data_IF_515494276451
#
_entry.id   IF_515494276451
#
_cell.length_a   1.000
_cell.length_b   1.000
_cell.length_c   1.000
_cell.angle_alpha   90.00
_cell.angle_beta   90.00
_cell.angle_gamma   90.00
#
_symmetry.space_group_name_H-M   'P 1'
#
loop_
_entity.id
_entity.type
_entity.pdbx_description
1 polymer ?
#
# COMPACT_ATOMS: atom_id res chain seq x y z
N UNK A 1 -60.24 4.14 -19.06
CA UNK A 1 -59.67 4.51 -17.80
C UNK A 1 -58.70 2.96 -17.34
N UNK A 2 -57.26 2.59 -18.19
CA UNK A 2 -56.86 1.71 -17.99
C UNK A 2 -55.82 1.72 -17.05
N UNK A 3 -55.72 0.96 -16.43
CA UNK A 3 -54.68 0.88 -14.73
C UNK A 3 -53.68 -0.18 -15.65
N UNK A 4 -52.48 0.81 -15.58
CA UNK A 4 -50.84 -0.01 -15.56
C UNK A 4 -50.65 -0.44 -14.60
N UNK A 5 -50.85 -1.73 -14.39
CA UNK A 5 -49.79 -2.44 -13.35
C UNK A 5 -48.12 -2.43 -13.64
N UNK A 6 -47.46 -1.69 -13.13
CA UNK A 6 -45.83 -1.57 -13.23
C UNK A 6 -45.31 -2.90 -12.19
N UNK A 7 -45.01 -4.16 -13.05
CA UNK A 7 -44.21 -5.09 -12.31
C UNK A 7 -42.78 -4.80 -12.21
N UNK A 8 -43.03 -4.40 -10.61
CA UNK A 8 -41.84 -4.46 -9.74
C UNK A 8 -40.92 -5.79 -9.98
N UNK A 9 -40.12 -5.57 -10.89
CA UNK A 9 -39.00 -6.47 -11.66
C UNK A 9 -37.96 -6.14 -9.82
N UNK A 10 -37.70 -7.14 -9.68
CA UNK A 10 -36.91 -7.36 -8.59
C UNK A 10 -35.61 -7.85 -9.16
N UNK A 11 -34.36 -7.10 -8.46
CA UNK A 11 -33.19 -7.02 -8.51
C UNK A 11 -32.46 -8.30 -8.96
N UNK A 12 -31.88 -9.09 -10.12
CA UNK A 12 -31.35 -9.90 -9.93
C UNK A 12 -30.23 -10.01 -8.53
N UNK A 13 -29.86 -10.86 -8.03
CA UNK A 13 -28.87 -11.23 -7.12
C UNK A 13 -27.62 -11.12 -7.77
N UNK A 14 -26.51 -9.95 -7.29
CA UNK A 14 -25.72 -9.99 -7.33
C UNK A 14 -25.06 -10.68 -7.46
N UNK A 15 -24.37 -11.57 -9.24
CA UNK A 15 -23.34 -12.58 -9.13
C UNK A 15 -21.74 -12.32 -7.71
N UNK A 16 -21.78 -13.06 -6.85
CA UNK A 16 -20.63 -13.44 -6.28
C UNK A 16 -19.17 -13.17 -7.58
N UNK A 17 -18.51 -12.63 -6.99
CA UNK A 17 -17.26 -12.21 -7.88
C UNK A 17 -16.44 -13.53 -7.23
N UNK A 18 -15.93 -14.29 -8.44
CA UNK A 18 -15.21 -15.17 -8.16
C UNK A 18 -14.49 -14.84 -7.25
N UNK A 19 -13.99 -16.07 -6.16
CA UNK A 19 -13.47 -15.23 -5.02
C UNK A 19 -11.74 -16.03 -5.43
N UNK A 20 -11.16 -14.50 -5.44
CA UNK A 20 -9.40 -14.79 -6.07
C UNK A 20 -8.68 -15.83 -5.04
N UNK A 21 -9.16 -16.80 -5.41
CA UNK A 21 -8.02 -18.05 -3.87
C UNK A 21 -6.72 -17.76 -4.25
N UNK A 22 -6.01 -17.24 -2.76
CA UNK A 22 -4.81 -17.03 -2.73
C UNK A 22 -4.05 -18.03 -3.48
N UNK A 23 -2.89 -18.33 -4.43
CA UNK A 23 -2.29 -19.61 -4.86
C UNK A 23 -0.72 -19.34 -3.84
N UNK A 24 -0.23 -20.50 -3.55
CA UNK A 24 0.76 -20.81 -2.74
C UNK A 24 1.99 -19.48 -3.46
N UNK A 25 2.17 -19.31 -4.83
CA UNK A 25 2.95 -18.75 -5.72
C UNK A 25 2.70 -17.31 -5.39
N UNK A 26 1.12 -16.79 -5.20
CA UNK A 26 1.01 -15.69 -4.72
C UNK A 26 1.42 -14.93 -3.21
N UNK A 27 1.11 -16.26 -2.32
CA UNK A 27 1.59 -15.65 -1.15
C UNK A 27 3.18 -15.74 -0.88
N UNK A 28 3.95 -16.45 -1.78
CA UNK A 28 5.18 -16.55 -1.70
C UNK A 28 6.14 -15.24 -2.23
N UNK A 29 4.93 -14.57 -3.34
CA UNK A 29 5.75 -13.48 -4.13
C UNK A 29 5.69 -12.58 -2.78
N UNK A 30 4.15 -12.45 -2.19
CA UNK A 30 4.14 -11.47 -1.02
C UNK A 30 5.44 -10.96 0.01
N UNK A 31 6.04 -12.21 0.42
CA UNK A 31 7.35 -12.35 1.08
C UNK A 31 8.71 -12.09 0.46
N UNK A 32 8.58 -11.32 -0.42
CA UNK A 32 9.59 -10.89 -1.21
C UNK A 32 9.81 -9.01 -1.05
N UNK A 33 11.11 -8.61 -0.32
CA UNK A 33 10.78 -7.56 0.39
C UNK A 33 11.45 -6.61 -0.55
N UNK A 34 10.80 -5.38 -0.65
CA UNK A 34 11.06 -4.29 -1.73
C UNK A 34 12.50 -3.79 -0.76
N UNK A 35 13.68 -3.28 -1.52
CA UNK A 35 14.60 -2.54 -1.37
C UNK A 35 14.53 -1.46 -0.82
N UNK A 36 14.95 -0.83 0.03
CA UNK A 36 14.77 0.35 0.57
C UNK A 36 16.33 1.52 0.87
N UNK A 37 16.45 2.47 0.73
CA UNK A 37 17.80 3.10 1.46
C UNK A 37 16.75 4.23 2.28
N UNK A 38 17.86 4.28 3.57
CA UNK A 38 17.98 5.23 4.85
C UNK A 38 18.69 5.88 4.53
N UNK A 39 18.44 7.49 5.04
CA UNK A 39 19.27 8.51 5.11
C UNK A 39 18.93 9.36 6.10
N UNK A 40 20.14 9.27 6.84
CA UNK A 40 20.10 10.48 8.06
C UNK A 40 21.30 11.06 8.29
N UNK A 41 21.63 12.18 9.24
CA UNK A 41 22.82 12.87 9.26
C UNK A 41 23.75 12.00 9.36
N UNK A 42 24.03 11.03 9.67
CA UNK A 42 25.02 10.30 9.87
C UNK A 42 25.86 9.37 8.36
N UNK A 43 24.69 9.55 7.51
CA UNK A 43 25.00 8.71 6.26
C UNK A 43 24.01 7.89 5.58
N UNK A 44 24.32 7.12 4.63
CA UNK A 44 23.22 6.12 3.79
C UNK A 44 23.69 4.54 4.11
N UNK A 45 22.19 3.91 4.38
CA UNK A 45 21.84 2.61 4.79
C UNK A 45 20.98 2.03 3.35
N UNK A 46 21.54 0.87 3.85
CA UNK A 46 20.86 -0.17 2.55
C UNK A 46 19.58 -0.66 3.67
N UNK A 47 18.57 -0.98 2.74
CA UNK A 47 17.64 -1.78 3.85
C UNK A 47 16.60 -2.95 3.03
N UNK A 48 15.85 -3.24 3.55
CA UNK A 48 14.38 -4.24 3.45
C UNK A 48 13.42 -4.07 3.69
N UNK A 49 12.01 -4.03 3.07
CA UNK A 49 10.93 -3.59 3.70
C UNK A 49 9.98 -4.25 3.36
N UNK A 50 8.95 -5.07 3.54
CA UNK A 50 8.01 -5.79 3.48
C UNK A 50 6.68 -4.61 4.11
N UNK A 51 5.85 -4.99 3.12
CA UNK A 51 4.57 -4.74 3.56
C UNK A 51 3.11 -5.85 3.46
N UNK A 52 2.61 -5.30 4.30
CA UNK A 52 1.14 -6.30 4.80
C UNK A 52 0.26 -5.04 4.94
N UNK A 53 -0.69 -5.73 4.21
CA UNK A 53 -2.48 -4.65 3.44
C UNK A 53 -3.37 -5.61 4.83
N UNK A 54 -3.25 -5.15 5.69
CA UNK A 54 -4.79 -5.59 6.34
C UNK A 54 -5.86 -5.44 5.84
N UNK A 55 -6.36 -4.14 5.34
CA UNK A 55 -7.44 -3.55 5.27
C UNK A 55 -7.42 -2.57 3.67
N UNK A 56 -7.63 -2.58 2.58
CA UNK A 56 -8.27 -1.65 2.17
C UNK A 56 -9.56 -0.87 1.35
N UNK A 57 -9.68 -0.19 1.05
CA UNK A 57 -11.01 0.38 0.92
C UNK A 57 -10.99 1.10 -0.62
N UNK A 58 -11.44 0.50 -1.62
CA UNK A 58 -11.06 1.09 -3.02
C UNK A 58 -12.68 2.14 -3.23
N UNK A 59 -12.31 3.51 -3.86
CA UNK A 59 -13.35 3.62 -4.27
C UNK A 59 -13.34 4.23 -5.55
N UNK A 60 -12.07 3.84 -6.48
CA UNK A 60 -12.00 3.59 -7.93
C UNK A 60 -12.56 2.43 -8.85
N UNK A 61 -12.75 1.60 -7.88
CA UNK A 61 -13.89 0.68 -8.68
C UNK A 61 -15.00 0.71 -8.84
N UNK A 62 -15.23 -0.23 -9.95
CA UNK A 62 -16.97 -0.27 -10.53
C UNK A 62 -17.66 -0.45 -8.94
N UNK A 63 -18.81 0.31 -9.40
CA UNK A 63 -19.82 0.08 -7.61
C UNK A 63 -20.25 -0.96 -7.95
N UNK A 64 -20.64 -2.05 -8.64
CA UNK A 64 -21.36 -3.60 -8.53
C UNK A 64 -20.09 -4.57 -8.21
N UNK A 65 -19.00 -4.46 -7.51
CA UNK A 65 -18.04 -5.38 -6.74
C UNK A 65 -17.64 -4.56 -5.30
N UNK A 66 -17.43 -5.22 -4.53
CA UNK A 66 -17.19 -5.02 -3.24
C UNK A 66 -15.83 -3.76 -3.53
N UNK A 67 -16.29 -2.83 -2.62
CA UNK A 67 -15.04 -1.90 -2.57
C UNK A 67 -14.00 -2.30 -1.24
N UNK A 68 -14.19 -3.21 -0.72
CA UNK A 68 -13.23 -3.73 0.39
C UNK A 68 -12.44 -4.84 0.01
N UNK A 69 -11.19 -4.94 0.55
CA UNK A 69 -10.28 -5.96 -0.05
C UNK A 69 -9.48 -6.25 1.38
N UNK A 70 -9.32 -7.35 2.13
CA UNK A 70 -8.36 -7.79 3.30
C UNK A 70 -7.56 -8.81 2.67
N UNK A 71 -6.15 -8.14 3.22
CA UNK A 71 -4.53 -9.26 3.19
C UNK A 71 -4.93 -9.37 1.61
N UNK A 72 -4.90 -9.50 0.61
CA UNK A 72 -5.46 -9.59 -0.62
C UNK A 72 -5.85 -8.02 -1.34
N UNK A 73 -4.89 -7.40 -1.68
CA UNK A 73 -5.25 -6.01 -2.52
C UNK A 73 -4.71 -6.22 -4.39
N UNK A 74 -5.60 -6.44 -4.96
CA UNK A 74 -5.37 -6.34 -6.25
C UNK A 74 -4.93 -5.40 -6.46
N UNK A 75 -3.73 -5.84 -7.96
CA UNK A 75 -3.01 -4.21 -8.10
C UNK A 75 -3.87 -2.93 -8.83
N UNK A 76 -4.76 -3.62 -9.86
CA UNK A 76 -6.00 -2.92 -10.10
C UNK A 76 -6.77 -2.02 -9.47
N UNK A 77 -7.07 -2.98 -8.22
CA UNK A 77 -8.06 -2.38 -6.90
C UNK A 77 -6.69 -1.24 -6.57
N UNK A 78 -5.74 -1.42 -6.09
CA UNK A 78 -4.97 -0.58 -5.39
C UNK A 78 -4.81 0.80 -6.25
N UNK A 79 -4.57 0.88 -7.12
CA UNK A 79 -3.99 1.83 -8.22
C UNK A 79 -5.16 2.58 -8.67
N UNK A 80 -6.48 2.36 -8.73
CA UNK A 80 -7.38 2.89 -9.45
C UNK A 80 -7.48 3.89 -8.52
N UNK A 81 -7.35 3.65 -7.36
CA UNK A 81 -8.01 4.86 -6.36
C UNK A 81 -8.36 4.11 -5.40
N UNK A 82 -7.39 4.20 -4.06
CA UNK A 82 -7.88 3.39 -2.60
C UNK A 82 -7.23 4.12 -1.67
N UNK A 83 -7.74 3.68 -0.59
CA UNK A 83 -7.11 4.06 0.79
C UNK A 83 -6.77 2.67 1.64
N UNK A 84 -5.56 2.07 1.85
CA UNK A 84 -5.62 1.63 2.43
C UNK A 84 -4.55 1.71 3.90
N UNK A 85 -4.93 0.44 4.95
CA UNK A 85 -4.39 0.05 5.93
C UNK A 85 -2.85 -0.71 6.00
N UNK A 86 -1.94 -0.44 6.10
CA UNK A 86 -0.76 -1.12 6.17
C UNK A 86 0.00 -1.09 7.40
N UNK A 87 0.92 -2.15 7.48
CA UNK A 87 1.85 -2.49 8.49
C UNK A 87 3.15 -3.36 7.58
N UNK A 88 4.82 -2.14 8.08
CA UNK A 88 5.69 -2.77 7.45
C UNK A 88 6.76 -2.66 8.27
N UNK A 89 7.29 -4.35 8.41
CA UNK A 89 8.85 -4.35 8.99
C UNK A 89 9.50 -3.92 7.82
N UNK A 90 10.60 -3.44 8.87
CA UNK A 90 11.76 -3.25 7.66
C UNK A 90 13.19 -3.65 8.18
N UNK A 91 13.68 -3.85 7.58
CA UNK A 91 15.50 -4.45 8.05
C UNK A 91 16.43 -3.41 7.27
N UNK A 92 16.67 -2.43 8.41
CA UNK A 92 18.59 -2.05 7.80
C UNK A 92 19.77 -3.06 8.00
N UNK A 93 20.61 -2.47 7.16
CA UNK A 93 21.72 -3.77 7.13
C UNK A 93 22.26 -3.13 8.30
N UNK A 94 22.63 -1.93 8.46
CA UNK A 94 23.62 -1.44 9.70
C UNK A 94 23.63 0.30 9.71
N UNK A 95 23.44 0.95 10.94
CA UNK A 95 23.18 2.04 11.03
C UNK A 95 24.29 2.51 12.21
N UNK A 96 24.54 3.71 11.21
CA UNK A 96 25.66 4.30 12.43
C UNK A 96 25.45 5.17 13.62
N UNK A 97 24.17 5.75 13.56
CA UNK A 97 23.27 6.45 14.52
C UNK A 97 22.37 5.51 15.64
N UNK A 98 21.38 4.55 14.89
CA UNK A 98 20.60 3.94 15.47
C UNK A 98 21.31 2.38 16.02
N UNK A 99 20.81 1.90 17.19
CA UNK A 99 21.50 0.72 17.54
C UNK A 99 20.47 -0.53 16.64
N UNK A 100 19.18 -0.67 17.00
CA UNK A 100 18.75 -1.26 16.36
C UNK A 100 18.48 -1.46 14.72
N UNK A 101 17.99 -2.84 14.00
CA UNK A 101 18.23 -3.06 12.93
C UNK A 101 17.01 -2.79 12.53
N UNK A 102 15.56 -3.26 13.42
CA UNK A 102 14.69 -3.32 13.12
C UNK A 102 13.83 -2.31 13.20
N UNK A 103 12.80 -1.56 12.21
CA UNK A 103 11.64 -0.44 12.13
C UNK A 103 10.53 -1.47 11.59
N UNK A 104 9.42 -0.50 12.75
CA UNK A 104 8.27 -1.10 12.10
C UNK A 104 7.58 -0.39 11.94
N UNK A 105 6.56 0.03 10.64
CA UNK A 105 5.73 1.00 10.74
C UNK A 105 4.23 0.58 10.04
N UNK A 106 3.58 1.21 10.59
CA UNK A 106 1.90 1.32 10.21
C UNK A 106 1.19 2.55 10.37
N UNK A 107 0.52 2.45 9.05
CA UNK A 107 -0.50 3.73 8.95
C UNK A 107 -0.92 3.21 7.40
N UNK A 108 -1.77 4.32 7.18
CA UNK A 108 -2.95 5.09 6.22
C UNK A 108 -1.95 5.50 5.24
N UNK A 109 -2.09 4.93 3.71
CA UNK A 109 -1.78 5.66 2.51
C UNK A 109 -3.29 5.56 1.50
N UNK A 110 -2.91 6.67 0.53
CA UNK A 110 -4.07 6.65 0.00
C UNK A 110 -3.20 6.96 -1.42
N UNK A 111 -4.54 6.01 -2.75
CA UNK A 111 -3.73 5.79 -3.62
C UNK A 111 -4.29 6.87 -4.86
N UNK A 112 -3.88 7.33 -6.06
CA UNK A 112 -4.73 8.47 -6.58
C UNK A 112 -4.54 7.54 -8.43
N UNK A 113 -4.90 7.78 -9.28
CA UNK A 113 -5.00 7.39 -10.44
C UNK A 113 -4.97 8.28 -11.18
N UNK A 114 -3.14 9.25 -11.59
CA UNK A 114 -2.75 9.92 -12.59
C UNK A 114 -2.96 9.80 -13.96
N UNK A 115 -3.40 8.65 -14.83
CA UNK A 115 -3.29 7.81 -16.22
C UNK A 115 -3.90 6.67 -15.96
N UNK A 116 -5.22 6.61 -17.29
CA UNK A 116 -5.55 5.39 -17.44
C UNK A 116 -6.52 4.44 -16.13
N UNK A 117 -6.91 5.22 -14.95
CA UNK A 117 -7.13 4.86 -14.05
C UNK A 117 -6.46 4.12 -13.26
N UNK A 118 -5.15 4.44 -12.89
CA UNK A 118 -3.81 4.35 -12.29
C UNK A 118 -3.18 2.69 -13.04
N UNK A 119 -3.78 2.40 -13.64
CA UNK A 119 -2.95 1.19 -14.99
C UNK A 119 -1.48 1.99 -15.55
N UNK A 120 -1.48 2.90 -15.88
CA UNK A 120 -0.06 3.22 -16.05
C UNK A 120 0.48 4.51 -15.23
N UNK A 121 -0.03 5.12 -14.35
CA UNK A 121 1.05 6.11 -13.40
C UNK A 121 -0.41 6.07 -12.28
N UNK A 122 0.10 6.02 -11.26
CA UNK A 122 -0.69 6.18 -9.94
C UNK A 122 0.60 7.00 -8.83
N UNK A 123 -0.06 7.85 -8.01
CA UNK A 123 0.48 8.47 -6.90
C UNK A 123 -0.37 8.07 -5.53
N UNK A 124 0.86 7.98 -4.70
CA UNK A 124 0.37 8.20 -2.83
C UNK A 124 0.48 9.10 -2.42
N UNK A 125 0.17 9.37 -0.93
CA UNK A 125 0.36 9.51 -0.18
C UNK A 125 -0.03 9.04 1.10
N UNK A 126 0.86 8.94 2.30
CA UNK A 126 0.45 8.41 3.52
C UNK A 126 1.44 9.13 4.47
N UNK A 127 0.49 8.53 5.33
CA UNK A 127 0.84 8.89 7.20
C UNK A 127 0.99 7.67 7.85
N UNK A 128 2.15 7.79 8.77
CA UNK A 128 2.47 6.23 9.55
C UNK A 128 2.94 6.46 10.59
N UNK A 129 2.63 5.31 12.00
CA UNK A 129 3.68 6.03 13.14
C UNK A 129 4.89 4.62 13.00
N UNK A 130 5.16 4.80 13.01
CA UNK A 130 6.76 3.99 13.19
C UNK A 130 7.45 4.14 14.92
N UNK A 131 7.91 3.00 14.98
CA UNK A 131 8.90 2.24 16.28
C UNK A 131 10.10 1.72 15.63
N UNK A 132 11.30 2.71 16.07
CA UNK A 132 12.38 2.57 15.87
C UNK A 132 13.58 2.67 16.87
N UNK A 133 14.16 1.95 16.96
CA UNK A 133 15.41 2.38 17.91
C UNK A 133 14.59 2.44 19.48
N UNK A 134 13.70 1.92 19.87
CA UNK A 134 13.15 1.89 21.08
C UNK A 134 12.09 3.34 21.21
N UNK A 135 11.87 4.26 19.60
CA UNK A 135 11.08 5.47 20.12
C UNK A 135 10.50 4.98 19.01
N UNK A 136 9.39 6.03 19.58
CA UNK A 136 7.76 6.48 18.37
C UNK A 136 8.19 7.61 17.90
N UNK A 137 7.65 7.57 16.33
CA UNK A 137 7.61 8.79 15.45
C UNK A 137 6.67 8.82 14.81
N UNK A 138 6.32 10.05 14.21
CA UNK A 138 5.71 9.50 12.88
C UNK A 138 6.11 10.20 11.44
N UNK A 139 5.68 9.52 10.50
CA UNK A 139 6.09 9.75 9.61
C UNK A 139 5.36 10.20 8.15
N UNK A 140 5.91 10.83 7.11
CA UNK A 140 4.82 11.49 5.80
C UNK A 140 5.48 10.00 4.82
N UNK A 141 4.68 9.76 3.72
CA UNK A 141 5.28 9.56 2.01
C UNK A 141 4.19 9.79 1.02
N UNK A 142 5.27 10.08 0.51
CA UNK A 142 4.89 10.30 -1.32
C UNK A 142 5.52 8.97 -1.87
N UNK A 143 4.59 8.75 -3.01
CA UNK A 143 4.79 7.49 -3.72
C UNK A 143 4.51 7.56 -5.21
N UNK A 144 5.26 7.24 -6.43
CA UNK A 144 4.85 7.04 -7.81
C UNK A 144 4.80 5.82 -8.40
N UNK A 145 3.80 5.19 -8.67
CA UNK A 145 3.86 3.77 -9.29
C UNK A 145 3.37 3.84 -10.43
N UNK A 146 4.24 2.10 -11.50
CA UNK A 146 3.63 2.52 -12.64
C UNK A 146 3.83 1.25 -13.05
N UNK A 147 2.71 1.19 -14.08
CA UNK A 147 2.56 -0.38 -14.79
C UNK A 147 1.81 -1.15 -13.57
N UNK A 148 0.30 -1.01 -13.17
CA UNK A 148 -0.30 -1.55 -12.55
C UNK A 148 -0.03 -1.41 -10.67
N UNK A 149 1.66 -0.71 -10.64
CA UNK A 149 1.97 -0.65 -9.49
C UNK A 149 3.42 -2.25 -9.11
N UNK A 150 3.49 -2.35 -10.44
CA UNK A 150 4.42 -3.51 -10.17
C UNK A 150 6.26 -2.82 -10.41
N UNK A 151 6.19 -1.46 -10.33
CA UNK A 151 7.21 -0.68 -10.39
C UNK A 151 6.84 0.34 -9.55
N UNK A 152 7.26 0.54 -8.43
CA UNK A 152 6.91 2.30 -7.81
C UNK A 152 8.48 2.68 -6.87
N UNK A 153 8.21 3.45 -6.66
CA UNK A 153 9.23 4.60 -5.99
C UNK A 153 8.70 5.30 -4.78
N UNK A 154 9.18 5.40 -3.64
CA UNK A 154 8.41 5.93 -2.20
C UNK A 154 9.52 7.02 -1.56
N UNK A 155 9.03 7.86 -0.85
CA UNK A 155 9.83 8.74 -0.33
C UNK A 155 9.30 9.23 1.34
N UNK A 156 9.73 8.28 1.89
CA UNK A 156 9.05 8.40 3.52
C UNK A 156 10.33 9.15 4.29
N UNK A 157 9.26 10.70 4.95
CA UNK A 157 10.45 11.82 5.77
C UNK A 157 9.93 11.12 7.21
N UNK A 158 10.74 11.04 8.18
CA UNK A 158 10.29 11.01 9.46
C UNK A 158 10.99 12.40 10.36
N UNK A 159 10.10 13.38 10.51
CA UNK A 159 10.56 14.72 11.43
C UNK A 159 11.39 14.80 12.50
N UNK A 160 10.50 13.76 13.51
CA UNK A 160 10.68 13.25 15.09
C UNK A 160 12.04 13.28 15.67
N UNK A 161 11.82 13.95 16.71
CA UNK A 161 13.63 14.53 16.97
C UNK A 161 14.06 13.40 17.76
N UNK A 162 15.28 13.20 17.20
CA UNK A 162 16.26 11.59 17.85
C UNK A 162 15.77 10.37 16.61
N UNK A 163 15.03 11.09 15.64
CA UNK A 163 14.73 10.14 14.87
C UNK A 163 14.34 10.15 13.54
N UNK A 164 15.31 11.82 12.97
CA UNK A 164 15.08 12.51 11.82
C UNK A 164 15.68 11.43 10.82
N UNK A 165 15.10 11.10 9.62
CA UNK A 165 15.86 10.32 8.66
C UNK A 165 14.63 10.62 7.54
N UNK A 166 15.12 10.14 6.03
CA UNK A 166 14.39 9.98 5.01
C UNK A 166 14.50 8.70 4.74
N UNK A 167 13.59 7.79 4.25
CA UNK A 167 13.97 6.71 3.32
C UNK A 167 13.28 6.62 2.03
N UNK A 168 13.89 6.17 0.84
CA UNK A 168 13.50 6.12 -0.33
C UNK A 168 13.42 4.20 -0.98
N UNK A 169 12.20 3.91 -1.16
CA UNK A 169 12.11 2.49 -1.02
C UNK A 169 11.35 2.53 -2.62
N UNK A 170 12.10 1.44 -3.40
CA UNK A 170 11.79 1.13 -4.60
C UNK A 170 10.91 -0.24 -4.27
N UNK A 171 9.86 -0.20 -5.08
CA UNK A 171 9.13 -1.64 -4.79
C UNK A 171 8.71 -1.68 -6.27
N UNK A 172 8.97 -3.39 -6.30
CA UNK A 172 9.08 -3.99 -7.17
C UNK A 172 7.78 -5.33 -7.11
N UNK A 173 6.64 -5.34 -7.04
CA UNK A 173 5.58 -6.41 -6.83
C UNK A 173 5.29 -6.94 -7.92
N UNK A 174 5.58 -8.51 -7.93
CA UNK A 174 4.91 -9.45 -9.14
C UNK A 174 3.74 -9.58 -8.34
N UNK A 175 2.53 -9.75 -9.36
CA UNK A 175 1.24 -10.06 -9.24
C UNK A 175 0.95 -11.80 -9.42
#
# INVERSE_FOLDING_TARGET
MTLAVAAIVAPAPAATPPGVHPTLLWAALQLVPSPEWMGDRSGSYAGMRWQVTPLLYSFGINRKLSPWRSLIAEPVVRHAGSIELFASPEYLSKSGTFAEHWLFRGGVRSYFPLMSKGEYLSASLGASLLHFDHRLGAAWSAGIYTFYGFVGAEITYCPAPGLRFTTVTLSFRVF
#
